data_IF_426241927822
#
_entry.id   IF_426241927822
#
_cell.length_a   1.000
_cell.length_b   1.000
_cell.length_c   1.000
_cell.angle_alpha   90.00
_cell.angle_beta   90.00
_cell.angle_gamma   90.00
#
_symmetry.space_group_name_H-M   'P 1'
#
loop_
_entity.id
_entity.type
_entity.pdbx_description
1 polymer ?
#
# COMPACT_ATOMS: atom_id res chain seq x y z
N UNK A 1 23.67 -6.15 -15.90
CA UNK A 1 24.14 -4.98 -15.38
C UNK A 1 22.86 -4.02 -14.90
N UNK A 2 21.89 -4.29 -15.15
CA UNK A 2 20.23 -4.01 -15.02
C UNK A 2 20.52 -4.06 -13.14
N UNK A 3 20.72 -5.31 -12.92
CA UNK A 3 20.31 -5.31 -11.51
C UNK A 3 20.89 -4.60 -10.53
N UNK A 4 22.23 -4.20 -10.70
CA UNK A 4 23.15 -3.44 -9.86
C UNK A 4 22.80 -1.71 -9.76
N UNK A 5 21.62 -1.29 -10.65
CA UNK A 5 21.12 0.15 -10.71
C UNK A 5 19.85 -0.28 -9.67
N UNK A 6 19.26 -1.40 -9.68
CA UNK A 6 18.09 -1.62 -9.26
C UNK A 6 18.15 -1.75 -7.38
N UNK A 7 19.37 -2.38 -7.45
CA UNK A 7 20.06 -2.73 -5.77
C UNK A 7 20.66 -1.73 -5.01
N UNK A 8 21.29 -0.62 -5.91
CA UNK A 8 21.57 0.63 -5.21
C UNK A 8 20.46 2.14 -4.64
N UNK A 9 19.59 1.57 -5.54
CA UNK A 9 17.97 2.50 -5.43
C UNK A 9 17.18 1.60 -4.44
N UNK A 10 17.16 0.59 -4.14
CA UNK A 10 16.73 -0.40 -3.24
C UNK A 10 17.31 0.00 -1.77
N UNK A 11 18.51 -0.15 -1.70
CA UNK A 11 19.17 1.15 -0.76
C UNK A 11 18.76 2.24 -0.24
N UNK A 12 19.01 2.98 -1.09
CA UNK A 12 18.78 3.97 -0.73
C UNK A 12 16.85 4.62 -0.16
N UNK A 13 16.29 4.01 -0.85
CA UNK A 13 14.93 3.86 -0.93
C UNK A 13 14.52 3.25 0.63
N UNK A 14 15.21 2.16 0.74
CA UNK A 14 15.35 1.60 2.21
C UNK A 14 15.34 2.74 3.35
N UNK A 15 16.37 3.46 3.09
CA UNK A 15 16.96 4.72 4.76
C UNK A 15 15.70 5.53 4.55
N UNK A 16 14.95 5.93 3.37
CA UNK A 16 14.06 7.10 2.98
C UNK A 16 12.78 6.80 3.97
N UNK A 17 12.17 5.92 3.49
CA UNK A 17 10.94 5.26 4.66
C UNK A 17 11.15 5.16 6.16
N UNK A 18 12.37 4.99 6.70
CA UNK A 18 12.52 4.74 8.29
C UNK A 18 12.08 3.22 8.27
N UNK A 19 11.74 2.27 7.55
CA UNK A 19 10.64 0.97 7.80
C UNK A 19 11.24 -0.10 8.36
N UNK A 20 11.51 -0.39 9.68
CA UNK A 20 12.51 -0.98 10.80
C UNK A 20 11.64 -2.47 10.80
N UNK A 21 12.13 -3.58 11.12
CA UNK A 21 11.75 -4.45 11.49
C UNK A 21 10.66 -4.60 12.92
N UNK A 22 10.77 -4.15 13.73
CA UNK A 22 9.38 -3.51 14.16
C UNK A 22 7.91 -3.45 13.71
N UNK A 23 8.06 -2.36 12.84
CA UNK A 23 7.01 -2.27 11.82
C UNK A 23 6.74 -3.14 11.25
N UNK A 24 7.39 -4.20 10.52
CA UNK A 24 7.07 -5.80 9.58
C UNK A 24 6.21 -6.37 10.58
N UNK A 25 6.45 -6.34 12.00
CA UNK A 25 5.68 -7.02 12.51
C UNK A 25 4.58 -6.92 12.94
N UNK A 26 4.41 -5.42 13.60
CA UNK A 26 3.18 -4.87 13.38
C UNK A 26 2.43 -5.22 12.29
N UNK A 27 2.66 -4.87 11.03
CA UNK A 27 1.93 -5.28 10.00
C UNK A 27 1.66 -6.71 10.18
N UNK A 28 2.06 -7.64 10.12
CA UNK A 28 1.83 -9.24 10.28
C UNK A 28 0.67 -9.37 11.41
N UNK A 29 1.07 -8.63 12.64
CA UNK A 29 0.17 -8.91 13.64
C UNK A 29 -1.38 -8.24 13.16
N UNK A 30 -1.60 -7.14 12.13
CA UNK A 30 -3.01 -7.40 11.56
C UNK A 30 -3.52 -7.27 10.07
N UNK A 31 -2.44 -8.29 9.50
CA UNK A 31 -2.91 -9.02 8.88
C UNK A 31 -4.07 -9.48 8.03
N UNK A 32 -4.16 -10.86 9.03
CA UNK A 32 -5.35 -11.50 9.30
C UNK A 32 -6.05 -10.78 9.33
N UNK A 33 -6.48 -9.64 10.26
CA UNK A 33 -7.28 -8.47 10.21
C UNK A 33 -8.09 -7.60 9.22
N UNK A 34 -7.03 -7.45 8.56
CA UNK A 34 -6.56 -6.43 7.05
C UNK A 34 -7.44 -7.74 5.60
N UNK A 35 -7.57 -9.16 6.07
CA UNK A 35 -8.18 -10.00 4.88
C UNK A 35 -9.02 -9.83 5.19
N UNK A 36 -9.99 -10.07 6.26
CA UNK A 36 -11.24 -9.41 6.64
C UNK A 36 -11.91 -8.39 6.01
N UNK A 37 -11.56 -7.00 5.57
CA UNK A 37 -11.83 -6.16 5.45
C UNK A 37 -11.61 -5.67 3.96
N UNK A 38 -10.46 -6.03 3.16
CA UNK A 38 -10.27 -5.82 1.91
C UNK A 38 -10.86 -5.70 1.60
N UNK A 39 -11.98 -6.67 0.73
CA UNK A 39 -13.12 -6.34 0.12
C UNK A 39 -14.02 -5.12 0.20
N UNK A 40 -14.27 -4.51 1.35
CA UNK A 40 -15.38 -3.16 1.59
C UNK A 40 -14.10 -2.34 1.52
N UNK A 41 -13.03 -2.74 1.87
CA UNK A 41 -12.01 -1.05 1.47
C UNK A 41 -11.91 -1.28 -0.20
N UNK A 42 -11.70 -2.30 -0.74
CA UNK A 42 -11.67 -1.93 -2.58
C UNK A 42 -13.02 -1.67 -3.12
N UNK A 43 -14.06 -1.92 -2.78
CA UNK A 43 -15.30 -1.13 -2.90
C UNK A 43 -15.75 -0.06 -2.31
N UNK A 44 -15.01 0.86 -1.00
CA UNK A 44 -14.86 2.07 -0.72
C UNK A 44 -14.30 3.09 -1.37
N UNK A 45 -12.91 2.54 -1.78
CA UNK A 45 -12.33 3.26 -2.71
C UNK A 45 -12.37 3.23 -3.75
N UNK A 46 -12.93 2.70 -4.45
CA UNK A 46 -13.18 2.26 -6.09
C UNK A 46 -14.74 3.35 -5.83
N UNK A 47 -15.94 3.76 -5.19
CA UNK A 47 -17.04 4.57 -4.92
C UNK A 47 -16.55 5.80 -4.64
N UNK A 48 -16.14 5.53 -3.51
CA UNK A 48 -15.94 6.96 -2.25
C UNK A 48 -15.27 7.65 -2.93
N UNK A 49 -14.08 7.09 -3.15
CA UNK A 49 -12.56 7.80 -3.77
C UNK A 49 -12.27 8.09 -4.73
N UNK A 50 -12.46 7.32 -6.34
CA UNK A 50 -12.16 7.06 -7.42
C UNK A 50 -13.02 7.71 -7.98
N UNK A 51 -15.06 7.11 -8.11
CA UNK A 51 -15.90 7.43 -8.91
C UNK A 51 -16.13 8.89 -9.15
N UNK A 52 -16.53 9.26 -7.06
CA UNK A 52 -17.41 10.35 -6.94
C UNK A 52 -16.42 11.73 -7.43
N UNK A 53 -14.57 10.90 -7.06
CA UNK A 53 -13.52 12.46 -7.52
C UNK A 53 -13.33 12.57 -8.61
N UNK A 54 -13.71 11.81 -9.71
CA UNK A 54 -13.72 11.58 -11.34
C UNK A 54 -14.76 12.57 -11.94
N UNK A 55 -15.52 13.51 -11.83
CA UNK A 55 -16.36 14.05 -12.15
C UNK A 55 -16.82 14.17 -14.17
N UNK A 56 -14.97 13.61 -14.42
CA UNK A 56 -15.51 14.83 -15.89
C UNK A 56 -14.52 14.39 -17.18
N UNK A 57 -13.62 12.86 -16.20
CA UNK A 57 -12.64 12.78 -17.58
C UNK A 57 -11.92 11.50 -17.97
N UNK A 58 -13.05 10.09 -17.32
CA UNK A 58 -12.67 8.73 -17.51
C UNK A 58 -13.38 7.70 -17.67
N UNK A 59 -14.32 8.60 -18.92
CA UNK A 59 -15.38 7.83 -19.85
C UNK A 59 -15.23 6.36 -20.12
N UNK A 60 -13.71 5.72 -20.34
CA UNK A 60 -13.18 4.68 -20.75
C UNK A 60 -12.40 3.50 -19.24
N UNK A 61 -12.63 3.81 -18.07
CA UNK A 61 -11.91 3.44 -17.09
C UNK A 61 -12.76 2.24 -16.68
N UNK A 62 -12.18 0.95 -16.62
CA UNK A 62 -13.17 0.15 -16.34
C UNK A 62 -13.05 -0.36 -15.19
N UNK A 63 -14.26 -0.32 -14.31
CA UNK A 63 -14.43 -0.38 -12.67
C UNK A 63 -13.36 -1.53 -12.26
N UNK A 64 -13.67 -3.11 -13.09
CA UNK A 64 -12.71 -4.01 -12.87
C UNK A 64 -11.04 -3.70 -12.51
N UNK A 65 -10.56 -3.01 -13.50
CA UNK A 65 -9.04 -2.70 -13.37
C UNK A 65 -8.39 -1.97 -12.30
N UNK A 66 -9.72 -1.04 -12.29
CA UNK A 66 -9.65 0.05 -10.91
C UNK A 66 -8.88 -1.03 -9.73
N UNK A 67 -10.66 -1.98 -9.33
CA UNK A 67 -10.69 -2.70 -8.08
C UNK A 67 -9.72 -3.28 -8.09
N UNK A 68 -9.46 -3.97 -9.33
CA UNK A 68 -7.85 -5.15 -9.57
C UNK A 68 -6.28 -4.92 -8.83
N UNK A 69 -5.99 -3.52 -9.79
CA UNK A 69 -4.92 -2.90 -9.45
C UNK A 69 -4.94 -2.91 -8.11
N UNK A 70 -5.70 -1.99 -7.18
CA UNK A 70 -5.78 -1.46 -5.79
C UNK A 70 -5.97 -2.44 -4.79
N UNK A 71 -6.89 -3.47 -5.24
CA UNK A 71 -6.60 -4.97 -4.38
C UNK A 71 -5.09 -5.95 -4.71
N UNK A 72 -4.54 -5.67 -5.35
CA UNK A 72 -3.39 -6.44 -6.08
C UNK A 72 -2.08 -5.43 -5.05
N UNK A 73 -2.30 -4.56 -5.46
CA UNK A 73 -1.50 -3.45 -4.86
C UNK A 73 -1.51 -3.85 -3.39
N UNK A 74 -2.74 -3.09 -2.26
CA UNK A 74 -3.16 -3.20 -1.24
C UNK A 74 -2.63 -4.58 -0.70
N UNK A 75 -2.93 -5.86 -0.92
CA UNK A 75 -2.35 -7.22 -0.34
C UNK A 75 -1.05 -7.41 -0.35
N UNK A 76 -0.22 -6.84 -0.89
CA UNK A 76 1.03 -6.46 -1.00
C UNK A 76 1.86 -5.86 -0.17
N UNK A 77 1.32 -4.70 0.00
CA UNK A 77 1.51 -3.68 0.97
C UNK A 77 1.30 -4.01 2.25
N UNK A 78 0.26 -4.87 2.51
CA UNK A 78 -0.15 -5.83 4.10
C UNK A 78 -0.03 -7.29 4.57
N UNK A 79 0.97 -7.94 3.13
CA UNK A 79 1.12 -9.17 3.14
C UNK A 79 2.49 -9.43 4.51
N UNK A 80 2.81 -10.34 4.75
CA UNK A 80 3.25 -10.57 6.16
C UNK A 80 4.86 -11.00 5.07
N UNK A 81 5.61 -9.98 5.90
CA UNK A 81 6.80 -10.38 5.37
C UNK A 81 8.31 -10.50 6.25
N UNK A 82 8.78 -11.42 6.43
CA UNK A 82 10.14 -12.45 6.94
C UNK A 82 11.30 -10.80 7.35
N UNK A 83 11.24 -9.98 6.71
CA UNK A 83 12.41 -8.81 6.83
C UNK A 83 11.62 -7.75 5.86
N UNK A 84 12.65 -6.77 6.82
CA UNK A 84 12.49 -5.20 5.40
C UNK A 84 13.00 -5.11 4.24
N UNK A 85 13.88 -6.09 3.68
CA UNK A 85 14.51 -6.05 2.69
C UNK A 85 12.87 -7.11 1.50
N UNK A 86 12.71 -7.96 2.30
CA UNK A 86 11.21 -9.09 1.48
C UNK A 86 10.49 -7.66 1.48
N UNK A 87 9.82 -6.98 2.11
CA UNK A 87 8.77 -5.75 2.43
C UNK A 87 8.96 -5.70 1.10
N UNK A 88 10.06 -4.60 1.08
CA UNK A 88 10.64 -3.59 -0.14
C UNK A 88 10.59 -4.36 -1.24
N UNK A 89 11.19 -5.52 -1.98
CA UNK A 89 10.90 -5.80 -2.96
C UNK A 89 9.69 -6.71 -3.12
N UNK A 90 9.06 -7.52 -2.40
CA UNK A 90 7.42 -7.37 -3.07
C UNK A 90 6.70 -5.87 -3.23
N UNK A 91 6.86 -4.55 -2.59
CA UNK A 91 5.93 -3.46 -2.75
C UNK A 91 6.76 -3.21 -4.36
N UNK A 92 7.86 -3.06 -4.23
CA UNK A 92 8.90 -2.65 -5.43
C UNK A 92 8.16 -3.44 -6.94
N UNK A 93 8.58 -5.34 -6.72
CA UNK A 93 8.05 -5.77 -7.77
C UNK A 93 6.65 -5.47 -8.34
N UNK A 94 6.00 -5.42 -7.51
CA UNK A 94 4.14 -5.33 -7.46
C UNK A 94 3.91 -4.51 -8.37
N UNK A 95 4.56 -2.85 -7.65
CA UNK A 95 4.23 -1.86 -8.65
C UNK A 95 4.61 -1.94 -9.90
N UNK A 96 6.15 -2.29 -10.30
CA UNK A 96 6.29 -2.66 -11.38
C UNK A 96 5.69 -3.75 -12.78
N UNK A 97 5.24 -4.40 -11.92
CA UNK A 97 4.12 -5.63 -12.83
C UNK A 97 3.06 -4.82 -12.93
N UNK A 98 2.32 -4.22 -11.86
CA UNK A 98 1.04 -3.54 -12.22
C UNK A 98 1.23 -2.33 -13.19
N UNK A 99 2.20 -1.83 -13.28
CA UNK A 99 2.60 -0.76 -14.09
C UNK A 99 3.01 -1.27 -15.94
N UNK A 100 3.56 -2.19 -15.66
CA UNK A 100 3.55 -2.99 -16.98
C UNK A 100 2.51 -3.77 -17.48
N UNK A 101 1.29 -3.84 -16.52
CA UNK A 101 0.08 -4.56 -17.30
C UNK A 101 -0.61 -3.43 -17.10
N UNK A 102 -0.88 -2.56 -16.45
CA UNK A 102 -2.07 -1.33 -16.51
C UNK A 102 -1.61 -0.12 -16.21
N UNK A 103 -1.91 0.61 -17.82
CA UNK A 103 -0.99 2.02 -17.52
C UNK A 103 -2.15 2.76 -16.40
N UNK A 104 -2.91 3.18 -15.97
CA UNK A 104 -3.47 3.14 -14.37
C UNK A 104 -2.97 2.84 -13.49
N UNK A 105 -2.18 2.18 -12.98
CA UNK A 105 -1.61 1.58 -12.22
C UNK A 105 -1.08 2.93 -11.13
N UNK A 106 -0.03 3.82 -11.59
CA UNK A 106 0.59 4.84 -10.97
C UNK A 106 -0.68 5.66 -10.46
N UNK A 107 -1.40 6.38 -11.16
CA UNK A 107 -2.65 7.08 -10.94
C UNK A 107 -3.80 6.02 -9.98
N UNK A 108 -4.08 5.03 -9.67
CA UNK A 108 -4.46 3.90 -8.75
C UNK A 108 -3.94 4.12 -7.85
N UNK A 109 -2.53 3.73 -7.94
CA UNK A 109 -1.69 3.85 -6.51
C UNK A 109 -1.34 5.04 -5.59
N UNK A 110 -1.47 5.66 -6.52
CA UNK A 110 -1.24 7.15 -5.76
C UNK A 110 -2.36 7.71 -5.25
N UNK A 111 -3.44 7.69 -5.76
CA UNK A 111 -4.83 7.61 -5.00
C UNK A 111 -5.28 7.13 -3.84
N UNK A 112 -5.04 5.61 -4.09
CA UNK A 112 -4.77 4.41 -2.77
C UNK A 112 -3.80 4.71 -1.69
N UNK A 113 -2.69 5.33 -2.16
CA UNK A 113 -1.94 6.01 -0.75
C UNK A 113 -2.76 6.88 -0.06
N UNK A 114 -3.09 7.76 -0.79
CA UNK A 114 -3.94 8.99 -0.14
C UNK A 114 -5.35 8.80 1.06
N UNK A 115 -5.72 7.71 0.01
CA UNK A 115 -7.20 7.16 0.67
C UNK A 115 -6.84 6.09 1.94
N UNK A 116 -5.74 5.37 1.59
CA UNK A 116 -5.09 4.42 2.90
C UNK A 116 -4.38 5.73 3.89
N UNK A 117 -4.42 6.76 3.83
CA UNK A 117 -3.83 7.09 4.89
C UNK A 117 -4.96 7.94 5.98
N UNK A 118 -5.96 8.22 5.01
CA UNK A 118 -7.50 8.84 6.10
C UNK A 118 -8.10 7.38 6.60
N UNK A 119 -7.73 5.99 5.84
CA UNK A 119 -8.65 5.18 6.81
C UNK A 119 -7.42 4.70 7.37
N UNK A 120 -6.24 4.99 8.14
CA UNK A 120 -5.25 3.88 8.57
C UNK A 120 -5.96 3.94 9.79
N UNK A 121 -6.96 4.73 10.45
CA UNK A 121 -6.84 4.95 11.89
C UNK A 121 -8.43 3.67 12.03
N UNK A 122 -9.05 3.24 11.04
CA UNK A 122 -10.33 2.39 10.65
C UNK A 122 -9.39 0.86 10.71
N UNK A 123 -8.60 1.00 9.75
CA UNK A 123 -7.78 -0.11 9.77
C UNK A 123 -7.47 -0.77 11.04
N UNK A 124 -6.64 0.39 12.11
CA UNK A 124 -5.96 -0.48 13.33
C UNK A 124 -7.42 -0.32 14.14
N UNK A 125 -8.80 -0.04 14.28
CA UNK A 125 -9.56 -0.25 15.17
C UNK A 125 -10.63 -1.86 14.66
N UNK A 126 -10.03 -2.57 13.80
CA UNK A 126 -10.76 -4.16 13.31
C UNK A 126 -9.97 -5.13 15.15
N UNK A 127 -9.12 -4.61 14.85
CA UNK A 127 -8.45 -5.81 15.91
C UNK A 127 -8.69 -5.13 17.36
N UNK A 128 -9.66 -5.77 17.86
CA UNK A 128 -9.86 -5.50 19.96
C UNK A 128 -9.80 -4.58 20.37
N UNK A 129 -11.45 -3.89 21.08
CA UNK A 129 -11.10 -2.64 21.78
C UNK A 129 -10.16 -2.56 23.09
N UNK A 130 -9.96 -3.85 23.23
CA UNK A 130 -8.66 -3.79 24.21
C UNK A 130 -7.54 -3.64 23.89
N UNK A 131 -6.90 -3.27 22.75
CA UNK A 131 -6.02 -3.07 22.31
C UNK A 131 -5.26 -1.59 22.77
N UNK A 132 -4.05 -1.69 23.51
CA UNK A 132 -3.80 -0.23 24.24
C UNK A 132 -3.50 1.17 23.30
N UNK A 133 -3.82 2.12 23.13
CA UNK A 133 -3.62 3.07 22.26
C UNK A 133 -2.48 3.60 21.60
N UNK A 134 -1.13 3.15 22.87
CA UNK A 134 -0.27 3.16 22.34
C UNK A 134 0.02 2.34 20.98
N UNK A 135 0.13 1.21 21.19
CA UNK A 135 0.13 0.31 20.09
C UNK A 135 -1.02 0.48 18.92
N UNK A 136 -1.93 1.15 18.75
CA UNK A 136 -2.61 1.81 18.08
C UNK A 136 -2.28 2.64 17.42
N UNK A 137 -1.43 3.59 17.95
CA UNK A 137 -0.54 4.75 17.18
C UNK A 137 0.53 3.79 16.23
N UNK A 138 1.22 3.50 17.30
CA UNK A 138 2.46 2.84 16.46
C UNK A 138 2.07 1.66 15.25
N UNK A 139 0.91 0.91 15.43
CA UNK A 139 0.17 0.23 14.25
C UNK A 139 0.20 1.43 13.17
N UNK A 140 -0.70 2.54 13.35
CA UNK A 140 -0.93 3.61 12.73
C UNK A 140 0.73 4.38 11.85
N UNK A 141 1.33 4.40 12.45
CA UNK A 141 3.00 4.92 11.71
C UNK A 141 3.20 3.67 10.98
N UNK A 142 3.12 2.49 11.39
CA UNK A 142 3.69 1.47 10.72
C UNK A 142 3.06 1.20 9.19
N UNK A 143 2.07 1.58 9.46
CA UNK A 143 1.27 1.53 8.42
C UNK A 143 1.37 2.36 7.46
N UNK A 144 1.73 3.55 7.79
CA UNK A 144 1.96 5.46 7.03
C UNK A 144 3.78 4.96 6.19
N UNK A 145 4.60 4.09 7.31
CA UNK A 145 6.33 3.94 6.56
C UNK A 145 5.98 2.74 5.54
N UNK A 146 5.16 1.80 5.80
CA UNK A 146 4.64 1.23 4.49
C UNK A 146 4.45 2.24 3.11
N UNK A 147 3.36 2.69 3.59
CA UNK A 147 2.89 4.23 2.30
C UNK A 147 3.83 4.75 1.90
N UNK A 148 4.37 5.14 2.74
CA UNK A 148 5.80 6.42 2.27
C UNK A 148 6.46 4.92 1.21
N UNK A 149 7.04 4.07 1.82
CA UNK A 149 7.77 2.91 0.91
C UNK A 149 7.12 3.15 -0.40
N UNK A 150 5.73 3.01 -0.32
CA UNK A 150 5.22 2.49 -1.65
C UNK A 150 5.42 4.33 -2.66
N UNK A 151 5.14 5.47 -2.01
CA UNK A 151 5.27 6.59 -2.73
C UNK A 151 6.27 6.99 -3.36
N UNK A 152 7.54 6.51 -2.57
CA UNK A 152 8.84 6.68 -2.78
C UNK A 152 9.13 6.06 -3.77
N UNK A 153 8.52 4.31 -4.16
CA UNK A 153 8.99 3.43 -5.04
C UNK A 153 8.18 4.10 -6.61
N UNK A 154 7.15 4.66 -6.34
CA UNK A 154 5.98 4.96 -7.29
C UNK A 154 6.71 6.35 -7.97
N UNK A 155 7.16 7.45 -7.59
CA UNK A 155 7.77 8.93 -7.71
C UNK A 155 9.29 8.50 -8.15
N UNK A 156 10.29 7.68 -7.93
CA UNK A 156 11.52 7.12 -8.31
C UNK A 156 11.53 6.39 -9.85
N UNK A 157 9.84 5.37 -9.91
CA UNK A 157 9.87 4.67 -10.78
C UNK A 157 9.47 5.35 -11.90
N UNK A 158 8.71 6.10 -12.32
CA UNK A 158 8.36 7.17 -12.90
C UNK A 158 8.88 8.84 -13.45
#
# INVERSE_FOLDING_TARGET
>A
MIATGIKNNIESLQIFSDLLEPDIKKICLIHQCIQGVTKDLVEKYYKEYWSERLTNKAEDIEPNDVKYIFESWFNVIFACSQNVEEKHNAIFWAIGNLEGEHKLAPVVIQRGINFLRHEAQVLVVCDDENLPLTLKLELVVSIFKVLDLSELILNECL
#
